data_IF_613856648437
#
_entry.id   IF_613856648437
#
_cell.length_a   1.000
_cell.length_b   1.000
_cell.length_c   1.000
_cell.angle_alpha   90.00
_cell.angle_beta   90.00
_cell.angle_gamma   90.00
#
_symmetry.space_group_name_H-M   'P 1'
#
loop_
_entity.id
_entity.type
_entity.pdbx_description
1 polymer ?
#
# COMPACT_ATOMS: atom_id res chain seq x y z
N UNK A 1 12.63 -6.74 12.54
CA UNK A 1 11.86 -7.47 12.19
C UNK A 1 11.81 -7.07 10.78
N UNK A 2 11.75 -8.62 9.78
CA UNK A 2 12.31 -8.48 8.22
C UNK A 2 11.53 -7.55 7.19
N UNK A 3 12.31 -6.88 6.93
CA UNK A 3 12.03 -6.00 4.93
C UNK A 3 10.57 -7.04 4.85
N UNK A 4 9.52 -5.93 4.38
CA UNK A 4 8.72 -7.13 3.49
C UNK A 4 9.21 -7.51 2.00
N UNK A 5 9.56 -8.61 2.05
CA UNK A 5 9.87 -9.04 0.71
C UNK A 5 8.67 -10.06 -0.01
N UNK A 6 8.39 -9.16 -1.30
CA UNK A 6 7.09 -9.36 -2.56
C UNK A 6 7.81 -9.24 -3.83
N UNK A 7 7.65 -9.63 -4.95
CA UNK A 7 8.10 -9.51 -5.84
C UNK A 7 6.71 -10.21 -7.23
N UNK A 8 6.30 -9.69 -7.53
CA UNK A 8 4.95 -10.50 -7.79
C UNK A 8 4.12 -9.19 -8.32
N UNK A 9 3.05 -9.62 -9.64
CA UNK A 9 2.58 -8.45 -10.71
C UNK A 9 1.09 -8.21 -9.57
N UNK A 10 0.88 -7.06 -9.38
CA UNK A 10 -0.13 -6.54 -8.87
C UNK A 10 -1.44 -7.18 -9.68
N UNK A 11 -2.22 -7.83 -9.10
CA UNK A 11 -3.58 -8.44 -9.86
C UNK A 11 -4.54 -7.26 -9.10
N UNK A 12 -4.45 -6.82 -8.06
CA UNK A 12 -5.64 -5.64 -7.46
C UNK A 12 -4.92 -5.32 -6.42
N UNK A 13 -5.78 -3.96 -6.13
CA UNK A 13 -5.24 -2.92 -5.22
C UNK A 13 -6.46 -2.69 -4.78
N UNK A 14 -6.44 -2.17 -3.36
CA UNK A 14 -8.09 -1.67 -2.59
C UNK A 14 -7.19 -1.25 -1.54
N UNK A 15 -7.83 0.47 -1.48
CA UNK A 15 -7.15 1.44 -1.30
C UNK A 15 -8.48 1.96 0.10
N UNK A 16 -8.39 1.74 1.29
CA UNK A 16 -9.52 2.65 2.50
C UNK A 16 -8.70 3.34 2.99
N UNK A 17 -8.01 4.70 2.29
CA UNK A 17 -7.16 5.35 3.53
C UNK A 17 -8.19 6.80 4.40
N UNK A 18 -9.56 6.78 4.14
CA UNK A 18 -10.75 7.51 4.77
C UNK A 18 -11.36 7.06 6.31
N UNK A 19 -11.43 5.21 5.79
CA UNK A 19 -11.94 4.66 7.01
C UNK A 19 -11.12 3.63 7.83
N UNK A 20 -10.08 3.02 7.36
CA UNK A 20 -9.34 2.40 7.97
C UNK A 20 -7.88 2.49 7.47
N UNK A 21 -7.46 3.48 7.26
CA UNK A 21 -5.96 3.64 6.67
C UNK A 21 -5.04 2.24 6.26
N UNK A 22 -5.82 1.62 5.29
CA UNK A 22 -5.59 0.33 4.66
C UNK A 22 -4.77 0.54 3.42
N UNK A 23 -3.71 -0.06 3.14
CA UNK A 23 -4.02 -0.32 1.40
C UNK A 23 -3.84 -1.98 0.81
N UNK A 24 -4.13 -2.64 0.46
CA UNK A 24 -4.23 -4.05 0.39
C UNK A 24 -3.51 -4.23 -1.15
N UNK A 25 -3.02 -5.10 -1.46
CA UNK A 25 -2.45 -6.09 -3.04
C UNK A 25 -2.78 -7.20 -2.86
N UNK A 26 -3.01 -7.54 -3.83
CA UNK A 26 -3.19 -9.05 -3.84
C UNK A 26 -2.66 -8.91 -5.24
N UNK A 27 -1.33 -9.88 -5.23
CA UNK A 27 -0.79 -10.23 -6.07
C UNK A 27 -0.78 -11.05 -6.75
N UNK A 28 -0.14 -11.78 -8.34
CA UNK A 28 0.00 -13.38 -8.71
C UNK A 28 1.27 -13.25 -8.84
N UNK A 29 1.57 -14.77 -8.20
CA UNK A 29 2.72 -15.49 -7.84
C UNK A 29 2.68 -16.44 -9.28
N UNK A 30 4.29 -16.42 -9.79
CA UNK A 30 4.35 -17.40 -11.14
C UNK A 30 3.64 -18.64 -10.90
N UNK A 31 3.59 -19.32 -9.86
CA UNK A 31 3.70 -20.72 -9.16
C UNK A 31 1.64 -20.61 -8.93
N UNK A 32 1.20 -19.61 -9.48
CA UNK A 32 -0.17 -19.58 -9.30
C UNK A 32 -1.05 -19.61 -7.97
N UNK A 33 -0.01 -18.74 -6.96
CA UNK A 33 -0.64 -18.55 -5.66
C UNK A 33 -0.91 -17.05 -5.73
N UNK A 34 -1.93 -16.69 -4.91
CA UNK A 34 -2.42 -15.13 -4.30
C UNK A 34 -1.78 -14.76 -3.60
N UNK A 35 -0.30 -13.87 -3.79
CA UNK A 35 -0.24 -13.41 -2.18
C UNK A 35 -0.94 -11.74 -1.85
N UNK A 36 -1.18 -11.82 -0.66
CA UNK A 36 -1.71 -10.69 0.27
C UNK A 36 -1.25 -10.03 0.73
N UNK A 37 -0.92 -8.41 -0.24
CA UNK A 37 0.19 -7.07 1.68
C UNK A 37 -0.60 -6.66 1.19
N UNK A 38 -1.26 -6.54 2.91
CA UNK A 38 -1.78 -5.09 3.43
C UNK A 38 -0.57 -4.33 3.89
N UNK A 39 -0.81 -3.24 4.09
CA UNK A 39 0.13 -2.22 4.92
C UNK A 39 -1.36 -1.31 5.26
N UNK A 40 -0.82 -1.31 6.95
CA UNK A 40 -1.62 -0.38 7.72
C UNK A 40 -1.14 0.63 8.40
N UNK A 41 -2.19 2.04 8.84
CA UNK A 41 -1.64 3.05 9.28
C UNK A 41 -1.16 3.70 7.99
N UNK A 42 -2.03 3.62 6.93
CA UNK A 42 -1.00 4.15 5.46
C UNK A 42 -1.89 5.69 5.92
N UNK A 43 -0.70 6.29 5.37
CA UNK A 43 -0.48 7.89 5.43
C UNK A 43 -0.57 8.07 4.05
N UNK A 44 0.20 7.90 3.24
CA UNK A 44 0.08 8.63 2.03
C UNK A 44 0.54 6.85 0.92
N UNK A 45 -0.13 6.94 -0.10
CA UNK A 45 0.23 5.58 -1.18
C UNK A 45 0.01 6.99 -2.71
N UNK A 46 1.29 6.52 -3.38
CA UNK A 46 1.44 6.93 -4.80
C UNK A 46 1.27 5.22 -5.71
N UNK A 47 0.96 4.05 -5.14
CA UNK A 47 0.32 3.21 -5.50
C UNK A 47 -0.77 3.67 -6.09
N UNK A 48 -1.54 3.44 -7.36
CA UNK A 48 -3.16 3.24 -7.38
C UNK A 48 -3.29 2.55 -8.54
N UNK A 49 -4.64 2.39 -8.70
CA UNK A 49 -5.74 1.44 -9.61
C UNK A 49 -4.53 1.44 -10.56
N UNK A 50 -4.15 2.59 -11.13
CA UNK A 50 -3.38 2.33 -12.73
C UNK A 50 -1.83 1.53 -12.96
N UNK A 51 -1.64 0.94 -11.45
CA UNK A 51 -0.62 0.35 -11.08
C UNK A 51 -1.30 -1.24 -11.39
N UNK A 52 -2.48 -1.44 -11.23
CA UNK A 52 -2.90 -2.91 -12.16
C UNK A 52 -2.72 -3.98 -12.77
N UNK A 53 -1.76 -4.15 -13.03
CA UNK A 53 -0.63 -5.13 -14.30
C UNK A 53 0.39 -4.92 -14.31
N UNK A 54 1.05 -4.02 -13.23
CA UNK A 54 2.46 -3.94 -13.04
C UNK A 54 2.61 -4.81 -12.29
N UNK A 55 3.93 -5.03 -12.69
CA UNK A 55 4.95 -6.01 -11.92
C UNK A 55 5.86 -5.18 -11.00
N UNK A 56 6.00 -5.66 -9.34
CA UNK A 56 6.55 -4.91 -8.12
C UNK A 56 7.92 -5.85 -8.50
N UNK A 57 9.15 -5.00 -8.94
CA UNK A 57 10.94 -6.13 -8.96
C UNK A 57 10.88 -6.23 -7.49
N UNK A 58 10.89 -5.52 -6.72
CA UNK A 58 11.38 -5.37 -5.40
C UNK A 58 10.65 -4.07 -4.51
N UNK A 59 10.91 -4.17 -2.96
CA UNK A 59 10.22 -3.50 -2.13
C UNK A 59 11.19 -2.76 -1.00
N UNK A 60 11.60 -1.98 -0.81
CA UNK A 60 12.78 -1.10 0.06
C UNK A 60 12.82 -0.15 0.88
N UNK A 61 12.50 -0.82 2.21
CA UNK A 61 12.00 -0.12 3.48
C UNK A 61 13.66 1.06 3.43
N UNK A 62 12.71 2.67 3.14
CA UNK A 62 13.71 3.71 3.28
C UNK A 62 14.16 4.11 4.61
N UNK A 63 15.27 4.39 4.94
CA UNK A 63 15.56 4.73 6.45
C UNK A 63 15.14 6.31 5.66
N UNK A 64 14.70 7.66 6.96
CA UNK A 64 14.24 9.05 6.46
C UNK A 64 15.29 10.01 6.37
N UNK A 65 16.63 9.52 6.97
CA UNK A 65 17.89 10.40 6.57
C UNK A 65 18.19 9.90 5.00
N UNK A 66 17.57 9.11 4.17
CA UNK A 66 17.76 8.86 2.51
C UNK A 66 16.48 9.49 1.76
N UNK A 67 15.48 10.03 2.42
CA UNK A 67 14.44 11.02 1.26
C UNK A 67 15.12 12.03 0.81
N UNK A 68 16.25 12.70 0.89
CA UNK A 68 17.04 13.94 0.19
C UNK A 68 18.19 13.39 -0.76
N UNK A 69 18.24 11.99 -1.34
CA UNK A 69 19.07 11.63 -2.21
C UNK A 69 18.48 11.98 -3.17
N UNK A 70 19.64 12.38 -4.69
CA UNK A 70 18.89 12.23 -5.78
C UNK A 70 18.35 11.17 -6.72
N UNK A 71 18.01 10.02 -6.07
CA UNK A 71 17.84 8.83 -7.01
C UNK A 71 16.38 8.39 -6.15
N UNK A 72 15.11 9.43 -5.60
CA UNK A 72 14.32 9.29 -4.46
C UNK A 72 13.60 11.09 -4.74
N UNK A 73 14.58 11.69 -5.57
CA UNK A 73 13.58 13.35 -5.68
C UNK A 73 12.42 13.10 -6.51
N UNK A 74 12.41 12.43 -7.84
CA UNK A 74 11.21 12.17 -7.94
C UNK A 74 10.00 12.15 -7.05
N UNK A 75 9.78 10.73 -6.20
CA UNK A 75 9.63 10.24 -6.13
C UNK A 75 8.72 10.94 -4.35
N UNK A 76 9.57 12.04 -3.92
CA UNK A 76 9.83 12.69 -2.46
C UNK A 76 8.89 14.41 -3.36
N UNK A 77 9.12 14.41 -4.96
CA UNK A 77 8.78 15.79 -5.08
C UNK A 77 7.13 15.47 -5.24
N UNK A 78 6.96 14.58 -6.05
CA UNK A 78 5.12 13.92 -5.91
C UNK A 78 4.28 13.84 -4.76
N UNK A 79 4.96 13.42 -3.73
CA UNK A 79 4.82 13.16 -2.45
C UNK A 79 4.23 14.79 -1.93
N UNK A 80 5.06 15.55 -2.08
CA UNK A 80 4.87 17.10 -1.85
C UNK A 80 3.59 17.77 -2.31
N UNK A 81 3.55 17.35 -3.38
CA UNK A 81 2.81 18.07 -4.74
C UNK A 81 0.95 17.21 -4.52
N UNK A 82 1.12 15.81 -3.49
CA UNK A 82 0.04 15.13 -3.39
C UNK A 82 -0.38 15.44 -2.14
N UNK A 83 0.40 15.72 -1.37
CA UNK A 83 -0.04 15.79 -0.35
C UNK A 83 -0.45 17.35 0.46
N UNK A 84 0.08 18.00 -0.29
CA UNK A 84 0.23 20.07 -0.21
C UNK A 84 1.02 20.10 0.97
N UNK A 85 2.35 19.33 1.08
CA UNK A 85 3.66 19.58 1.82
C UNK A 85 4.70 19.97 1.06
N UNK A 86 4.65 21.28 0.89
CA UNK A 86 5.89 21.43 -0.01
C UNK A 86 7.02 21.85 0.88
N UNK A 87 7.58 21.42 2.00
CA UNK A 87 8.49 21.46 2.41
C UNK A 87 8.96 20.12 3.14
N UNK A 88 7.74 19.16 2.54
CA UNK A 88 7.80 17.63 3.23
C UNK A 88 8.15 17.65 4.83
N UNK A 89 8.07 18.16 5.45
CA UNK A 89 7.74 19.03 7.14
C UNK A 89 6.81 17.92 7.76
N UNK A 90 5.66 17.73 6.89
CA UNK A 90 4.57 16.39 7.65
C UNK A 90 4.61 15.28 7.50
N UNK A 91 5.92 14.61 6.34
CA UNK A 91 6.14 13.73 6.38
C UNK A 91 7.41 13.65 7.67
N UNK A 92 8.35 14.53 7.63
CA UNK A 92 9.28 13.99 8.21
C UNK A 92 8.65 14.11 10.20
N UNK A 93 7.57 14.77 10.59
CA UNK A 93 6.91 14.80 11.77
C UNK A 93 6.15 13.63 11.81
N UNK A 94 5.08 13.13 10.92
CA UNK A 94 5.07 11.48 11.01
C UNK A 94 6.19 10.27 11.44
N UNK A 95 7.19 10.71 10.84
CA UNK A 95 8.03 9.85 10.87
C UNK A 95 9.04 9.54 12.01
N UNK A 96 8.99 10.97 12.49
CA UNK A 96 9.41 11.42 14.29
C UNK A 96 8.48 10.53 15.07
N UNK A 97 6.95 10.90 15.21
CA UNK A 97 6.21 10.57 16.24
C UNK A 97 5.07 9.66 15.86
N UNK A 98 5.11 8.70 14.13
CA UNK A 98 4.51 7.36 14.52
C UNK A 98 5.58 6.48 13.60
N UNK A 99 5.64 5.24 14.39
CA UNK A 99 6.90 4.24 13.85
C UNK A 99 6.63 3.80 12.20
N UNK A 100 6.19 5.14 11.19
CA UNK A 100 5.51 4.68 10.02
C UNK A 100 7.08 4.24 9.11
N UNK A 101 6.99 3.66 8.16
CA UNK A 101 7.64 2.82 7.42
C UNK A 101 8.13 3.47 6.01
N UNK A 102 8.78 4.09 5.09
CA UNK A 102 8.69 4.67 4.24
C UNK A 102 9.17 3.38 3.11
N UNK A 103 8.07 2.76 2.20
CA UNK A 103 8.39 1.50 1.33
C UNK A 103 8.40 1.99 0.12
N UNK A 104 9.42 1.64 -0.58
CA UNK A 104 9.39 2.27 -1.97
C UNK A 104 9.51 1.00 -3.09
N UNK A 105 8.45 0.80 -3.75
CA UNK A 105 8.34 0.19 -4.57
C UNK A 105 8.22 0.07 -6.24
N UNK A 106 9.87 -0.75 -6.35
CA UNK A 106 10.71 -0.85 -7.56
C UNK A 106 9.67 -1.46 -8.70
N UNK A 107 9.33 -0.63 -9.65
CA UNK A 107 7.97 -1.01 -10.65
C UNK A 107 9.07 -1.76 -11.93
N UNK A 108 8.51 -2.64 -12.55
CA UNK A 108 9.29 -3.03 -13.93
C UNK A 108 9.46 -1.69 -14.71
N UNK A 109 8.18 -0.93 -14.99
CA UNK A 109 8.13 0.06 -15.96
C UNK A 109 7.80 1.38 -15.05
N UNK A 110 8.22 2.34 -15.49
CA UNK A 110 7.98 4.00 -15.00
C UNK A 110 9.12 4.31 -13.43
N UNK A 111 8.49 5.60 -12.80
CA UNK A 111 9.32 5.42 -11.59
C UNK A 111 9.25 4.44 -10.54
N UNK A 112 9.66 4.39 -9.42
CA UNK A 112 9.22 4.21 -8.14
C UNK A 112 7.60 4.68 -7.94
N UNK A 113 7.42 3.75 -6.58
CA UNK A 113 5.87 3.92 -6.12
C UNK A 113 6.37 4.13 -4.43
N UNK A 114 6.46 5.15 -3.79
CA UNK A 114 6.24 5.53 -1.89
C UNK A 114 4.81 4.86 -1.92
N UNK A 115 4.73 4.39 -0.63
CA UNK A 115 3.77 4.18 0.36
C UNK A 115 4.21 4.43 1.92
N UNK A 116 3.79 5.18 2.86
CA UNK A 116 3.96 5.50 4.11
C UNK A 116 3.08 4.66 5.07
N UNK A 117 3.57 3.85 5.51
CA UNK A 117 2.87 2.43 6.25
C UNK A 117 3.24 2.54 7.61
N UNK A 118 2.22 2.58 8.85
CA UNK A 118 2.85 1.97 10.13
C UNK A 118 3.34 0.42 10.11
N UNK A 119 3.08 -0.46 9.47
CA UNK A 119 2.79 -1.98 9.49
C UNK A 119 2.62 -2.55 7.84
N UNK A 120 3.24 -3.65 7.46
CA UNK A 120 2.97 -4.34 6.25
C UNK A 120 3.20 -5.67 6.72
N UNK A 121 1.98 -6.13 6.37
CA UNK A 121 1.70 -8.06 6.81
C UNK A 121 1.62 -8.19 5.18
N UNK A 122 2.59 -9.40 4.86
CA UNK A 122 2.72 -9.92 3.80
C UNK A 122 2.07 -11.64 3.86
N UNK A 123 1.34 -12.25 3.36
CA UNK A 123 0.10 -13.53 3.49
C UNK A 123 0.59 -14.55 2.04
N UNK A 124 1.17 -15.32 1.92
CA UNK A 124 1.17 -16.51 0.58
C UNK A 124 -0.11 -17.33 0.85
N UNK A 125 -0.44 -17.02 1.56
CA UNK A 125 -1.70 -18.37 2.44
C UNK A 125 -2.72 -17.30 2.81
N UNK A 126 -4.31 -17.42 1.88
CA UNK A 126 -5.68 -17.00 2.42
C UNK A 126 -5.43 -17.60 4.25
N UNK A 127 -5.79 -16.44 4.92
CA UNK A 127 -6.66 -16.97 6.09
C UNK A 127 -8.10 -17.26 6.00
N UNK A 128 -8.56 -18.12 7.05
CA UNK A 128 -9.46 -18.38 7.15
C UNK A 128 -10.93 -17.65 7.71
N UNK A 129 -9.69 -16.46 8.22
CA UNK A 129 -11.53 -15.23 8.46
C UNK A 129 -11.05 -14.56 7.03
N UNK A 130 -12.38 -13.77 7.37
CA UNK A 130 -13.00 -12.90 6.27
C UNK A 130 -12.31 -11.55 6.35
N UNK A 131 -11.78 -11.15 5.22
CA UNK A 131 -11.07 -9.80 5.02
C UNK A 131 -11.93 -9.05 4.51
N UNK A 132 -12.73 -8.24 4.10
CA UNK A 132 -13.39 -8.11 2.96
C UNK A 132 -12.01 -6.99 1.87
N UNK A 133 -11.08 -6.42 2.14
CA UNK A 133 -10.12 -6.07 1.05
C UNK A 133 -9.22 -6.72 0.49
N UNK A 134 -9.10 -8.06 1.53
CA UNK A 134 -8.39 -9.49 0.87
C UNK A 134 -9.14 -10.02 -1.00
N UNK A 135 -10.59 -9.30 -0.38
CA UNK A 135 -11.56 -9.87 -1.52
C UNK A 135 -11.83 -9.03 -2.00
N UNK A 136 -11.06 -7.80 -2.25
CA UNK A 136 -11.25 -6.52 -3.56
C UNK A 136 -12.04 -5.67 -3.21
N UNK A 137 -12.90 -5.18 -1.83
CA UNK A 137 -13.70 -4.61 -1.44
C UNK A 137 -13.03 -3.26 -0.43
N UNK A 138 -13.57 -2.02 -0.57
CA UNK A 138 -13.34 -1.19 0.53
C UNK A 138 -14.06 -1.30 1.63
N UNK A 139 -14.09 -0.52 2.83
CA UNK A 139 -14.99 -1.09 3.26
C UNK A 139 -16.43 -0.45 3.97
N UNK A 140 -16.67 0.74 2.94
CA UNK A 140 -18.30 1.24 2.45
C UNK A 140 -18.55 0.16 1.43
N UNK A 141 -17.86 -0.88 0.30
CA UNK A 141 -18.46 -1.68 -0.37
C UNK A 141 -18.81 -2.81 0.56
N UNK A 142 -17.73 -3.21 1.79
CA UNK A 142 -18.49 -4.66 2.20
C UNK A 142 -19.65 -4.07 3.01
N UNK A 143 -19.32 -2.40 3.80
CA UNK A 143 -21.12 -2.10 4.21
C UNK A 143 -21.81 -2.13 3.74
N UNK A 144 -21.96 -2.06 2.04
CA UNK A 144 -23.37 -1.87 1.19
C UNK A 144 -23.62 -3.51 0.72
N UNK A 145 -22.50 -4.23 0.86
CA UNK A 145 -22.94 -5.73 -0.10
C UNK A 145 -23.51 -6.26 1.53
N UNK A 146 -22.95 -6.43 3.05
CA UNK A 146 -23.22 -7.10 3.75
C UNK A 146 -23.94 -6.48 5.23
N UNK A 147 -24.50 -4.97 4.77
CA UNK A 147 -25.61 -4.84 5.53
C UNK A 147 -26.73 -4.31 4.55
N UNK A 148 -26.66 -4.58 3.65
CA UNK A 148 -28.45 -5.15 2.74
C UNK A 148 -28.44 -6.11 2.16
N UNK A 149 -28.56 -7.23 3.26
CA UNK A 149 -30.46 -8.13 3.37
C UNK A 149 -29.38 -9.13 4.23
N UNK A 150 -30.79 -9.60 5.29
CA UNK A 150 -31.75 -9.88 4.20
C UNK A 150 -33.11 -8.60 4.48
N UNK A 151 -33.43 -8.34 3.73
CA UNK A 151 -35.17 -8.20 3.78
C UNK A 151 -35.58 -9.31 3.36
N UNK A 152 -35.79 -10.58 4.04
CA UNK A 152 -36.98 -11.49 3.98
C UNK A 152 -38.03 -10.91 4.73
N UNK A 153 -38.87 -10.89 4.49
CA UNK A 153 -40.57 -10.05 5.10
C UNK A 153 -41.61 -10.33 3.63
#
# INVERSE_FOLDING_TARGET
>A
MAEPRYRERIQMLVMDLAVEDILCLRLKDPSGFYPTVTCREVLYSQLSPADIGRTILSVQAIPPDKLGVPELEAVCRQYRLDSLDPDGQRLIHALARYRVKLLLHCMDLGPPRLVVAGDVEVRRKPSGEFRYWENGYTYQDAYLRHTVSPADG
#
